data_IF_357991273692
#
_entry.id   IF_357991273692
#
_cell.length_a   1.000
_cell.length_b   1.000
_cell.length_c   1.000
_cell.angle_alpha   90.00
_cell.angle_beta   90.00
_cell.angle_gamma   90.00
#
_symmetry.space_group_name_H-M   'P 1'
#
loop_
_entity.id
_entity.type
_entity.pdbx_description
1 polymer ?
#
# COMPACT_ATOMS: atom_id res chain seq x y z
N UNK A 1 17.00 -13.86 -46.95
CA UNK A 1 17.26 -13.86 -45.17
C UNK A 1 17.08 -12.22 -44.64
N UNK A 2 17.02 -11.18 -45.15
CA UNK A 2 17.49 -9.90 -45.03
C UNK A 2 15.84 -9.45 -44.16
N UNK A 3 14.79 -9.86 -44.22
CA UNK A 3 13.29 -9.24 -44.13
C UNK A 3 12.99 -9.91 -42.52
N UNK A 4 13.41 -11.29 -42.22
CA UNK A 4 12.78 -12.01 -41.37
C UNK A 4 13.91 -10.90 -39.65
N UNK A 5 14.99 -10.80 -40.08
CA UNK A 5 15.80 -10.19 -38.94
C UNK A 5 15.26 -8.88 -38.00
N UNK A 6 14.69 -8.12 -38.92
CA UNK A 6 13.83 -6.42 -38.86
C UNK A 6 12.18 -7.20 -37.60
N UNK A 7 11.93 -7.86 -38.12
CA UNK A 7 10.50 -7.82 -36.86
C UNK A 7 11.23 -8.85 -35.56
N UNK A 8 12.28 -9.33 -36.02
CA UNK A 8 12.36 -9.95 -34.33
C UNK A 8 13.25 -8.81 -33.54
N UNK A 9 13.64 -7.74 -33.97
CA UNK A 9 14.28 -6.55 -33.01
C UNK A 9 13.13 -5.90 -33.02
N UNK A 10 11.54 -5.85 -33.57
CA UNK A 10 10.57 -4.66 -33.44
C UNK A 10 9.92 -5.68 -31.95
N UNK A 11 10.04 -6.54 -31.98
CA UNK A 11 9.36 -7.60 -30.40
C UNK A 11 9.88 -7.44 -29.66
N UNK A 12 11.36 -6.88 -29.05
CA UNK A 12 12.43 -6.83 -28.04
C UNK A 12 11.98 -5.68 -27.36
N UNK A 13 11.40 -4.60 -28.11
CA UNK A 13 11.20 -3.64 -27.80
C UNK A 13 9.78 -2.97 -27.01
N UNK A 14 8.88 -4.01 -26.71
CA UNK A 14 8.03 -4.23 -25.89
C UNK A 14 7.95 -5.01 -24.61
N UNK A 15 7.48 -4.72 -24.06
CA UNK A 15 7.48 -5.57 -22.24
C UNK A 15 8.62 -5.45 -21.88
N UNK A 16 9.28 -4.48 -21.18
CA UNK A 16 9.57 -3.58 -19.34
C UNK A 16 9.62 -2.56 -19.73
N UNK A 17 7.90 -1.96 -19.61
CA UNK A 17 8.17 -0.31 -19.39
C UNK A 17 8.04 -0.70 -17.38
N UNK A 18 9.01 -1.24 -17.10
CA UNK A 18 9.46 -0.72 -15.66
C UNK A 18 8.99 1.25 -15.32
N UNK A 19 7.71 1.66 -14.80
CA UNK A 19 7.40 2.91 -14.91
C UNK A 19 8.27 2.98 -13.55
N UNK A 20 9.07 4.02 -13.91
CA UNK A 20 10.45 4.37 -12.74
C UNK A 20 9.62 5.77 -12.42
N UNK A 21 9.34 5.50 -11.24
CA UNK A 21 8.53 6.89 -10.37
C UNK A 21 10.40 8.34 -10.20
N UNK A 22 9.17 9.24 -11.20
CA UNK A 22 10.36 10.37 -11.12
C UNK A 22 11.63 10.50 -10.01
N UNK A 23 13.30 10.16 -11.20
CA UNK A 23 14.28 9.98 -10.38
C UNK A 23 14.40 11.19 -9.10
N UNK A 24 13.72 12.19 -8.56
CA UNK A 24 14.34 12.92 -7.70
C UNK A 24 12.99 13.21 -7.00
N UNK A 25 12.53 11.88 -6.46
CA UNK A 25 11.91 11.59 -5.54
C UNK A 25 12.85 11.17 -4.22
N UNK A 26 11.95 11.93 -3.31
CA UNK A 26 13.02 11.74 -1.45
C UNK A 26 12.72 10.04 -1.26
N UNK A 27 11.51 9.19 -1.49
CA UNK A 27 11.44 7.95 -1.99
C UNK A 27 10.66 7.33 -2.73
N UNK A 28 11.23 6.51 -3.26
CA UNK A 28 10.63 5.83 -4.62
C UNK A 28 9.83 4.49 -4.36
N UNK A 29 8.76 3.92 -4.74
CA UNK A 29 8.00 3.25 -4.45
C UNK A 29 7.98 2.17 -5.57
N UNK A 30 8.20 1.08 -5.45
CA UNK A 30 8.15 0.13 -6.67
C UNK A 30 7.10 -1.52 -5.93
N UNK A 31 6.93 -2.03 -6.87
CA UNK A 31 6.28 -3.48 -6.51
C UNK A 31 6.16 -4.69 -7.05
N UNK A 32 6.06 -5.84 -6.54
CA UNK A 32 5.72 -7.79 -7.09
C UNK A 32 4.85 -8.16 -6.56
N UNK A 33 4.00 -9.10 -7.50
CA UNK A 33 3.10 -10.02 -7.30
C UNK A 33 3.71 -10.99 -7.48
N UNK A 34 3.68 -12.13 -6.44
CA UNK A 34 3.92 -13.29 -6.49
C UNK A 34 2.78 -14.11 -6.01
N UNK A 35 1.69 -15.02 -6.69
CA UNK A 35 1.35 -15.81 -5.60
C UNK A 35 0.25 -14.98 -5.58
N UNK A 36 -0.14 -15.21 -3.85
CA UNK A 36 -0.55 -14.78 -2.81
C UNK A 36 0.19 -13.68 -2.23
N UNK A 37 1.21 -13.33 -2.72
CA UNK A 37 2.18 -12.64 -1.85
C UNK A 37 2.34 -11.07 -3.03
N UNK A 38 2.12 -9.79 -2.12
CA UNK A 38 2.82 -8.71 -2.35
C UNK A 38 3.54 -8.17 -2.33
N UNK A 39 4.66 -8.05 -2.66
CA UNK A 39 5.98 -6.79 -2.12
C UNK A 39 5.73 -5.83 -2.43
N UNK A 40 5.96 -4.72 -1.78
CA UNK A 40 6.11 -3.07 -1.91
C UNK A 40 7.94 -3.01 -1.54
N UNK A 41 7.82 -2.22 -2.59
CA UNK A 41 10.24 -1.74 -2.52
C UNK A 41 9.96 -0.76 -2.53
N UNK A 42 10.57 -0.26 -0.99
CA UNK A 42 10.70 1.33 -1.21
C UNK A 42 12.33 1.55 -0.93
N UNK A 43 12.64 2.37 -1.48
CA UNK A 43 14.44 2.82 -1.65
C UNK A 43 14.30 4.53 -1.41
N UNK A 44 15.27 4.94 -0.18
CA UNK A 44 15.46 6.04 0.23
C UNK A 44 16.43 6.87 -0.31
N UNK A 45 16.27 7.44 -1.30
CA UNK A 45 17.29 8.39 -2.10
C UNK A 45 17.76 9.75 -1.48
N UNK A 46 17.51 9.53 -0.07
CA UNK A 46 18.20 10.99 0.70
C UNK A 46 19.86 10.45 1.37
N UNK A 47 20.34 11.66 1.72
CA UNK A 47 21.49 11.56 2.50
C UNK A 47 21.18 11.08 3.96
N UNK A 48 19.92 11.08 4.60
CA UNK A 48 19.36 11.09 5.67
C UNK A 48 18.28 10.12 5.92
N UNK A 49 18.02 9.36 7.02
CA UNK A 49 17.89 8.30 7.13
C UNK A 49 16.14 8.74 7.62
N UNK A 50 15.29 7.94 6.83
CA UNK A 50 13.67 8.23 7.10
C UNK A 50 12.94 7.20 7.27
N UNK A 51 11.71 7.81 8.23
CA UNK A 51 10.59 7.34 8.70
C UNK A 51 9.14 7.64 8.11
N UNK A 52 8.80 6.29 7.47
CA UNK A 52 7.75 6.82 6.68
C UNK A 52 5.97 5.85 7.27
N UNK A 53 4.87 6.14 7.45
CA UNK A 53 3.75 5.16 7.35
C UNK A 53 3.66 4.52 6.39
N UNK A 54 3.12 3.20 5.78
CA UNK A 54 2.32 2.37 5.32
C UNK A 54 1.04 1.58 5.66
N UNK A 55 -0.03 2.18 4.88
CA UNK A 55 -1.57 1.06 5.55
C UNK A 55 -1.25 -0.13 5.51
N UNK A 56 -1.32 -0.84 6.69
CA UNK A 56 -1.79 -2.62 6.82
C UNK A 56 -2.20 -2.92 6.00
N UNK A 57 -3.66 -2.48 4.83
CA UNK A 57 -4.12 -3.12 4.16
C UNK A 57 -4.15 -2.18 2.98
N UNK A 58 -3.57 -2.94 2.07
CA UNK A 58 -3.63 -2.69 0.67
C UNK A 58 -5.49 -3.19 -0.26
N UNK A 59 -5.96 -2.32 -0.51
CA UNK A 59 -7.19 -2.48 -1.08
C UNK A 59 -7.31 -2.11 -2.40
N UNK A 60 -8.03 -3.40 -3.27
CA UNK A 60 -7.86 -3.15 -5.12
C UNK A 60 -9.15 -2.95 -5.62
N UNK A 61 -9.69 -1.80 -5.81
CA UNK A 61 -10.75 -1.93 -6.86
C UNK A 61 -11.11 -2.22 -8.51
N UNK A 62 -11.66 -3.29 -8.52
CA UNK A 62 -11.85 -3.34 -10.20
C UNK A 62 -12.16 -2.65 -11.13
N UNK A 63 -11.45 -2.55 -11.98
CA UNK A 63 -11.60 -1.38 -13.25
C UNK A 63 -12.48 -0.85 -13.50
N UNK A 64 -13.28 -1.70 -13.56
CA UNK A 64 -14.78 -1.81 -14.35
C UNK A 64 -15.71 -1.69 -13.55
N UNK A 65 -15.60 -1.84 -12.15
CA UNK A 65 -16.79 -0.89 -11.10
C UNK A 65 -16.17 0.27 -10.87
N UNK A 66 -17.52 1.63 -10.55
CA UNK A 66 -16.51 2.80 -10.30
C UNK A 66 -17.04 2.73 -8.81
N UNK A 67 -17.30 1.89 -8.05
CA UNK A 67 -16.87 2.50 -6.49
C UNK A 67 -15.73 1.35 -6.36
N UNK A 68 -14.66 2.03 -6.32
CA UNK A 68 -12.66 1.44 -6.45
C UNK A 68 -12.78 0.31 -4.95
N UNK A 69 -13.57 1.33 -4.15
CA UNK A 69 -13.38 0.40 -2.63
C UNK A 69 -14.89 -0.66 -2.58
N UNK A 70 -13.93 -1.80 -2.34
CA UNK A 70 -14.45 -2.60 -1.45
C UNK A 70 -14.21 -2.73 0.10
N UNK A 71 -14.40 -1.18 0.40
CA UNK A 71 -14.54 -0.48 1.70
C UNK A 71 -15.00 -1.72 3.09
N UNK A 72 -13.85 -2.00 3.77
CA UNK A 72 -14.57 -2.42 5.16
C UNK A 72 -15.52 -3.40 5.26
N UNK A 73 -14.95 -4.67 5.17
CA UNK A 73 -15.16 -6.35 5.40
C UNK A 73 -16.53 -6.54 4.97
N UNK A 74 -17.24 -5.67 4.10
CA UNK A 74 -18.23 -5.95 3.51
C UNK A 74 -18.11 -6.52 1.97
N UNK A 75 -17.95 -7.90 2.41
CA UNK A 75 -17.39 -8.99 1.76
C UNK A 75 -18.44 -9.35 0.63
N UNK A 76 -19.59 -8.89 0.84
CA UNK A 76 -20.83 -9.30 0.61
C UNK A 76 -21.23 -8.45 -0.73
N UNK A 77 -20.33 -7.23 -1.07
CA UNK A 77 -21.34 -6.09 -1.45
C UNK A 77 -20.57 -6.26 -2.48
N UNK A 78 -19.71 -7.08 -3.26
CA UNK A 78 -18.60 -6.79 -4.45
C UNK A 78 -18.52 -8.08 -5.22
N UNK A 79 -18.55 -8.65 -6.24
CA UNK A 79 -18.41 -10.17 -7.34
C UNK A 79 -16.66 -10.27 -6.60
N UNK A 80 -15.91 -9.86 -6.29
CA UNK A 80 -14.80 -10.06 -5.78
C UNK A 80 -14.33 -9.35 -4.85
N UNK A 81 -13.53 -9.47 -3.69
CA UNK A 81 -12.94 -8.63 -2.79
C UNK A 81 -10.86 -9.22 -3.14
N UNK A 82 -10.37 -8.11 -3.63
CA UNK A 82 -9.33 -8.28 -3.33
C UNK A 82 -8.39 -7.46 -2.72
N UNK A 83 -7.56 -7.51 -1.64
CA UNK A 83 -6.92 -7.01 -0.84
C UNK A 83 -5.64 -7.51 -0.41
N UNK A 84 -4.74 -6.82 0.23
CA UNK A 84 -3.43 -7.49 0.98
C UNK A 84 -3.20 -6.92 2.40
N UNK A 85 -3.15 -7.43 2.97
CA UNK A 85 -2.42 -7.45 4.38
C UNK A 85 -1.46 -7.50 4.86
N UNK A 86 -0.58 -6.65 5.57
CA UNK A 86 0.87 -6.83 5.47
C UNK A 86 1.09 -7.86 6.41
N UNK A 87 2.11 -8.61 5.99
CA UNK A 87 2.53 -9.76 7.14
C UNK A 87 3.33 -9.33 8.40
N UNK A 88 3.53 -10.20 9.36
CA UNK A 88 3.64 -9.96 10.28
C UNK A 88 4.73 -8.83 11.11
N UNK A 89 5.30 -8.60 11.71
CA UNK A 89 6.66 -7.91 12.57
C UNK A 89 7.38 -7.16 11.32
N UNK A 90 7.11 -6.96 10.20
CA UNK A 90 7.77 -6.11 9.53
C UNK A 90 8.46 -4.45 9.64
N UNK A 91 7.68 -3.84 11.07
CA UNK A 91 7.71 -2.48 11.22
C UNK A 91 8.74 -1.95 12.40
N UNK A 92 8.98 -0.80 12.26
CA UNK A 92 10.05 -0.52 13.28
C UNK A 92 9.12 -0.42 14.63
N UNK A 93 9.33 -0.86 15.84
CA UNK A 93 9.18 -1.51 16.90
C UNK A 93 9.19 -0.03 17.81
N UNK A 94 10.68 0.84 17.31
CA UNK A 94 10.59 1.58 18.34
C UNK A 94 9.36 2.88 17.75
N UNK A 95 9.32 3.04 16.76
CA UNK A 95 8.63 4.15 15.80
C UNK A 95 6.89 3.61 16.22
N UNK A 96 6.60 2.42 16.19
CA UNK A 96 5.22 2.17 15.69
C UNK A 96 5.15 2.24 17.32
N UNK A 97 5.48 2.34 18.12
CA UNK A 97 5.09 2.59 19.74
C UNK A 97 4.55 4.11 20.07
N UNK A 98 5.62 4.76 19.19
CA UNK A 98 5.19 6.16 18.93
C UNK A 98 3.66 6.04 18.31
N UNK A 99 3.91 5.95 17.82
CA UNK A 99 2.29 6.09 16.36
C UNK A 99 1.52 5.02 17.22
N UNK A 100 1.16 4.17 18.17
CA UNK A 100 0.57 3.56 18.78
C UNK A 100 -0.28 4.50 20.03
N UNK A 101 0.92 5.14 20.81
CA UNK A 101 0.71 6.26 21.77
C UNK A 101 -0.21 7.01 21.47
N UNK A 102 0.42 7.59 20.45
CA UNK A 102 -0.39 8.51 19.99
C UNK A 102 -1.98 8.39 19.26
N UNK A 103 -1.87 7.03 18.67
CA UNK A 103 -3.63 6.58 18.45
C UNK A 103 -4.35 6.52 19.58
N UNK A 104 -3.76 5.86 20.77
CA UNK A 104 -4.41 5.36 22.18
C UNK A 104 -5.09 6.54 22.52
N UNK A 105 -3.81 7.71 22.69
CA UNK A 105 -4.45 8.90 23.57
C UNK A 105 -5.68 9.59 22.60
N UNK A 106 -5.50 9.43 21.22
CA UNK A 106 -6.46 10.15 20.30
C UNK A 106 -7.70 9.76 20.51
N UNK A 107 -7.91 8.04 20.36
CA UNK A 107 -9.55 7.23 20.98
C UNK A 107 -9.96 7.39 21.87
N UNK A 108 -8.80 7.93 23.33
CA UNK A 108 -8.80 8.02 24.35
C UNK A 108 -10.17 9.28 24.74
N UNK A 109 -9.31 10.18 24.14
CA UNK A 109 -9.59 11.83 24.03
C UNK A 109 -11.14 11.74 23.27
N UNK A 110 -11.27 10.68 22.38
CA UNK A 110 -12.33 10.78 21.85
C UNK A 110 -13.79 10.09 22.73
N UNK A 111 -13.57 9.13 23.67
CA UNK A 111 -14.24 8.29 24.53
C UNK A 111 -14.96 6.95 24.05
N UNK A 112 -13.24 6.45 23.05
CA UNK A 112 -13.23 5.69 22.07
C UNK A 112 -12.87 4.31 22.21
N UNK A 113 -12.56 4.17 23.73
CA UNK A 113 -11.63 3.23 24.45
C UNK A 113 -12.22 1.63 24.16
N UNK A 114 -13.17 1.64 23.83
CA UNK A 114 -13.89 -0.03 23.50
C UNK A 114 -13.01 -0.29 21.57
N UNK A 115 -12.55 0.53 21.22
CA UNK A 115 -12.18 0.43 19.79
C UNK A 115 -10.62 -0.06 19.69
N UNK A 116 -9.69 0.72 20.72
CA UNK A 116 -8.53 0.10 20.94
C UNK A 116 -8.25 -1.36 20.86
N UNK A 117 -9.41 -2.07 21.77
CA UNK A 117 -9.09 -3.41 21.68
C UNK A 117 -9.88 -4.23 21.16
N UNK A 118 -10.40 -3.53 19.86
CA UNK A 118 -10.84 -4.03 18.58
C UNK A 118 -9.83 -4.18 17.45
N UNK A 119 -8.95 -3.07 17.61
CA UNK A 119 -7.67 -3.50 16.57
C UNK A 119 -7.07 -4.46 16.16
N UNK A 120 -7.49 -4.59 14.46
CA UNK A 120 -6.34 -5.96 14.00
C UNK A 120 -5.65 -5.56 13.70
N UNK A 121 -5.05 -6.58 12.75
CA UNK A 121 -3.44 -6.19 12.65
C UNK A 121 -3.73 -5.51 11.20
N UNK A 122 -5.09 -5.64 10.26
CA UNK A 122 -5.31 -4.91 9.25
C UNK A 122 -5.67 -3.60 9.43
N UNK A 123 -5.97 -2.93 10.43
CA UNK A 123 -6.31 -1.58 10.31
C UNK A 123 -4.87 -0.71 10.72
N UNK A 124 -5.41 0.48 10.26
CA UNK A 124 -4.37 1.66 10.36
C UNK A 124 -3.09 1.55 9.49
N UNK A 125 -1.81 2.05 10.27
CA UNK A 125 -0.75 2.25 9.70
C UNK A 125 0.47 1.24 10.38
N UNK A 126 1.23 0.86 9.69
CA UNK A 126 2.88 0.69 10.34
C UNK A 126 3.68 1.64 9.98
N UNK A 127 4.59 2.08 10.83
CA UNK A 127 5.31 3.21 11.11
C UNK A 127 7.17 2.35 10.05
N UNK A 128 8.07 2.02 9.54
CA UNK A 128 8.95 1.78 8.93
C UNK A 128 9.95 3.01 9.04
N UNK A 129 11.32 2.56 8.96
CA UNK A 129 12.43 3.28 9.61
C UNK A 129 13.45 2.39 8.17
N UNK A 130 14.10 3.58 7.25
CA UNK A 130 14.93 3.47 6.27
C UNK A 130 15.90 4.03 6.27
N UNK A 131 16.99 3.30 5.97
CA UNK A 131 18.35 4.32 5.88
C UNK A 131 18.32 4.99 4.91
N UNK A 132 19.18 5.91 5.23
CA UNK A 132 19.54 6.84 3.70
C UNK A 132 20.15 5.64 2.71
N UNK A 133 20.33 5.89 1.35
CA UNK A 133 20.69 5.01 0.44
C UNK A 133 20.48 3.41 0.17
N UNK A 134 19.20 3.26 0.97
CA UNK A 134 18.92 2.10 1.17
C UNK A 134 17.64 1.38 0.59
N UNK A 135 17.43 0.20 0.55
CA UNK A 135 16.20 -0.36 0.04
C UNK A 135 15.42 -1.51 1.38
N UNK A 136 14.34 -1.30 1.33
CA UNK A 136 13.24 -1.76 1.56
C UNK A 136 12.17 -2.59 1.36
N UNK A 137 11.94 -4.33 1.51
CA UNK A 137 10.93 -4.99 1.12
C UNK A 137 9.88 -4.94 2.10
N UNK A 138 8.75 -4.46 2.39
CA UNK A 138 7.98 -4.93 2.65
C UNK A 138 6.49 -6.25 2.31
N UNK A 139 6.21 -7.06 2.96
CA UNK A 139 5.28 -8.12 1.99
C UNK A 139 3.88 -7.92 2.55
N UNK A 140 3.00 -8.23 1.86
CA UNK A 140 1.55 -8.42 2.14
C UNK A 140 1.10 -9.77 1.30
N UNK A 141 0.51 -9.96 2.45
CA UNK A 141 -0.25 -11.67 2.12
C UNK A 141 -1.53 -11.13 0.95
N UNK A 142 -1.35 -11.22 0.05
CA UNK A 142 -3.00 -10.94 -1.05
C UNK A 142 -3.77 -12.23 -0.95
N UNK A 143 -4.72 -11.80 -0.97
CA UNK A 143 -6.62 -12.36 -0.40
C UNK A 143 -7.21 -11.90 -1.56
N UNK A 144 -7.96 -12.80 -1.97
CA UNK A 144 -8.42 -13.08 -3.12
C UNK A 144 -9.77 -13.48 -2.91
N UNK A 145 -11.03 -13.15 -2.74
CA UNK A 145 -12.26 -14.14 -2.22
C UNK A 145 -13.47 -13.74 -3.41
N UNK A 146 -14.24 -14.56 -3.75
CA UNK A 146 -15.16 -14.29 -4.52
C UNK A 146 -16.13 -14.79 -4.02
N UNK A 147 -17.29 -13.83 -3.69
CA UNK A 147 -18.65 -14.20 -3.25
C UNK A 147 -19.29 -14.79 -4.24
N UNK A 148 -20.32 -15.61 -3.73
CA UNK A 148 -21.85 -16.69 -4.35
C UNK A 148 -22.41 -15.62 -5.05
N UNK A 149 -23.32 -15.82 -5.92
CA UNK A 149 -22.61 -16.24 -6.85
C UNK A 149 -21.60 -15.79 -7.77
N UNK A 150 -20.89 -16.89 -8.50
CA UNK A 150 -19.71 -16.64 -8.99
C UNK A 150 -19.91 -15.48 -10.51
N UNK A 151 -19.71 -14.49 -9.89
CA UNK A 151 -19.67 -13.29 -11.41
C UNK A 151 -18.79 -13.15 -11.86
N UNK A 152 -18.57 -12.58 -13.35
CA UNK A 152 -17.72 -12.12 -13.80
C UNK A 152 -17.09 -10.62 -13.50
N UNK A 153 -15.99 -10.60 -13.32
CA UNK A 153 -15.23 -9.69 -13.03
C UNK A 153 -13.95 -9.17 -14.14
N UNK A 154 -13.70 -8.20 -14.34
CA UNK A 154 -12.47 -7.98 -14.74
C UNK A 154 -10.85 -8.22 -14.58
N UNK A 155 -9.89 -9.30 -15.60
CA UNK A 155 -8.70 -8.98 -15.04
C UNK A 155 -7.75 -8.00 -14.48
N UNK A 156 -8.44 -6.83 -14.10
CA UNK A 156 -7.23 -5.86 -13.86
C UNK A 156 -8.03 -5.11 -12.73
N UNK A 157 -7.41 -5.14 -11.36
CA UNK A 157 -7.37 -4.56 -10.43
C UNK A 157 -6.68 -3.26 -9.87
N UNK A 158 -7.49 -1.81 -9.85
CA UNK A 158 -6.13 -0.77 -9.52
C UNK A 158 -6.46 -0.82 -8.27
N UNK A 159 -4.91 -0.19 -7.39
CA UNK A 159 -4.74 0.13 -5.98
C UNK A 159 -5.92 1.09 -5.40
N UNK A 160 -6.96 1.15 -4.42
CA UNK A 160 -7.16 2.48 -4.02
C UNK A 160 -5.96 2.72 -3.15
N UNK A 161 -5.50 4.35 -2.94
CA UNK A 161 -4.39 4.71 -2.62
C UNK A 161 -5.13 5.52 -1.63
N UNK A 162 -4.02 5.30 -0.34
CA UNK A 162 -4.40 5.79 0.95
C UNK A 162 -3.78 7.54 0.75
N UNK A 163 -5.03 8.45 0.41
CA UNK A 163 -4.29 9.51 0.10
C UNK A 163 -3.13 10.73 1.63
N UNK A 164 -1.92 9.60 1.56
CA UNK A 164 -1.48 10.40 2.34
C UNK A 164 -1.34 12.10 2.65
N UNK A 165 -0.59 12.86 1.34
CA UNK A 165 -0.34 14.15 1.36
C UNK A 165 -1.81 14.97 1.46
N UNK A 166 -3.02 14.40 1.25
CA UNK A 166 -4.69 14.50 1.88
C UNK A 166 -5.20 14.57 3.64
N UNK A 167 -4.44 13.55 3.69
CA UNK A 167 -4.79 13.12 5.11
C UNK A 167 -3.85 14.26 6.35
N UNK A 168 -2.36 14.32 5.25
CA UNK A 168 -1.87 14.81 6.79
C UNK A 168 -2.25 16.95 6.19
N UNK A 169 -2.95 16.99 5.23
CA UNK A 169 -3.04 18.16 5.17
C UNK A 169 -4.73 18.74 5.86
N UNK A 170 -5.70 17.49 5.61
CA UNK A 170 -6.86 17.93 5.47
C UNK A 170 -7.17 17.32 7.01
N UNK A 171 -8.64 17.89 7.62
CA UNK A 171 -9.21 17.84 8.66
C UNK A 171 -9.84 16.53 9.21
N UNK A 172 -9.35 15.02 8.69
CA UNK A 172 -9.87 14.05 8.61
C UNK A 172 -9.98 13.80 10.16
N UNK A 173 -10.69 12.75 10.86
CA UNK A 173 -10.76 12.68 12.27
C UNK A 173 -9.95 11.34 12.19
N UNK A 174 -10.24 10.24 11.53
CA UNK A 174 -9.36 9.44 11.44
C UNK A 174 -7.84 9.39 10.89
N UNK A 175 -7.32 10.39 10.50
CA UNK A 175 -6.18 10.83 10.20
C UNK A 175 -5.16 11.62 11.29
N UNK A 176 -6.05 12.07 12.55
CA UNK A 176 -5.03 13.25 13.38
C UNK A 176 -3.75 12.42 14.05
N UNK A 177 -4.36 11.04 14.29
CA UNK A 177 -3.02 10.58 14.66
C UNK A 177 -1.51 10.78 14.43
N UNK A 178 -1.77 10.06 12.48
CA UNK A 178 -0.96 10.55 12.02
C UNK A 178 -1.02 11.63 11.18
N UNK A 179 -1.47 12.56 11.29
CA UNK A 179 -0.74 14.19 11.11
C UNK A 179 -0.22 14.33 13.02
N UNK A 180 -0.30 13.94 13.85
CA UNK A 180 0.42 14.48 14.98
C UNK A 180 1.72 13.87 14.89
N UNK A 181 1.63 12.24 14.31
CA UNK A 181 2.78 11.62 14.54
C UNK A 181 4.30 12.96 13.77
N UNK A 182 3.42 12.77 12.34
CA UNK A 182 4.48 13.23 10.84
C UNK A 182 5.01 14.57 12.10
N UNK A 183 4.27 14.97 13.11
CA UNK A 183 5.09 16.32 13.45
C UNK A 183 5.79 16.18 14.69
N UNK A 184 6.23 15.13 15.05
CA UNK A 184 7.11 14.66 16.01
C UNK A 184 9.08 15.19 15.50
N UNK A 185 9.58 15.49 16.66
CA UNK A 185 10.87 15.30 16.40
C UNK A 185 11.42 14.24 16.56
N UNK A 186 11.72 13.95 15.34
CA UNK A 186 12.85 12.58 15.40
C UNK A 186 14.25 12.51 15.27
N UNK A 187 14.57 13.62 15.87
CA UNK A 187 16.33 13.77 15.43
C UNK A 187 16.80 14.04 14.02
N UNK A 188 17.48 13.14 14.00
CA UNK A 188 18.68 12.86 12.71
C UNK A 188 17.54 11.90 11.48
N UNK A 189 16.57 11.56 11.82
CA UNK A 189 15.68 10.53 11.28
C UNK A 189 14.65 11.85 10.77
N UNK A 190 14.17 11.48 9.28
CA UNK A 190 12.99 12.75 8.86
C UNK A 190 11.88 12.02 8.50
N UNK A 191 10.28 12.54 8.78
CA UNK A 191 9.33 11.53 8.38
C UNK A 191 9.02 12.24 7.20
N UNK A 192 8.63 10.98 6.32
CA UNK A 192 8.42 11.01 5.10
C UNK A 192 7.31 10.49 4.39
N UNK A 193 6.31 10.89 4.06
CA UNK A 193 4.61 10.83 3.54
C UNK A 193 5.07 9.68 2.39
N UNK A 194 4.62 8.25 2.52
CA UNK A 194 4.27 7.78 1.22
C UNK A 194 4.30 8.04 0.17
N UNK A 195 5.21 7.81 -1.10
CA UNK A 195 4.46 8.31 -2.05
C UNK A 195 3.70 7.71 -2.75
N UNK A 196 2.99 8.81 -3.76
CA UNK A 196 1.72 8.21 -4.18
C UNK A 196 2.30 7.25 -5.15
N UNK A 197 2.00 6.22 -5.98
CA UNK A 197 2.31 5.70 -7.14
C UNK A 197 1.64 5.91 -8.24
N UNK A 198 2.14 7.39 -8.89
CA UNK A 198 1.48 7.74 -9.80
C UNK A 198 0.74 7.08 -10.99
N UNK A 199 1.12 5.94 -11.44
CA UNK A 199 0.53 4.59 -12.34
C UNK A 199 -0.15 3.70 -11.82
N UNK A 200 -0.47 3.80 -10.21
CA UNK A 200 -1.17 3.13 -9.48
C UNK A 200 -0.82 1.73 -9.61
N UNK A 201 -1.02 0.97 -8.33
CA UNK A 201 -0.55 -0.65 -8.39
C UNK A 201 -1.40 -1.11 -9.26
N UNK A 202 -1.41 -2.14 -10.28
CA UNK A 202 -2.79 -3.13 -10.76
C UNK A 202 -1.78 -4.52 -10.39
N UNK A 203 -2.96 -4.85 -10.17
CA UNK A 203 -2.92 -6.81 -10.53
C UNK A 203 -3.94 -7.52 -11.15
N UNK A 204 -2.92 -8.02 -12.01
CA UNK A 204 -3.77 -8.76 -13.06
C UNK A 204 -4.28 -10.17 -12.25
N UNK A 205 -5.32 -10.24 -12.28
CA UNK A 205 -6.00 -11.84 -10.96
C UNK A 205 -6.73 -12.73 -12.23
N UNK A 206 -6.39 -13.89 -12.03
CA UNK A 206 -7.12 -14.71 -13.12
C UNK A 206 -8.33 -15.39 -12.25
N UNK A 207 -8.77 -16.42 -13.05
CA UNK A 207 -10.11 -17.14 -12.07
C UNK A 207 -9.06 -17.99 -11.22
N UNK A 208 -8.42 -18.92 -11.71
CA UNK A 208 -7.49 -19.64 -10.85
C UNK A 208 -6.39 -18.97 -9.57
N UNK A 209 -6.66 -17.49 -9.18
CA UNK A 209 -6.01 -16.82 -8.31
C UNK A 209 -7.47 -16.39 -6.87
N UNK A 210 -9.00 -16.82 -7.78
CA UNK A 210 -10.07 -16.63 -6.70
C UNK A 210 -10.25 -17.99 -5.79
N UNK A 211 -10.40 -17.40 -4.85
CA UNK A 211 -10.89 -18.79 -4.35
C UNK A 211 -9.93 -19.90 -3.47
N UNK A 212 -8.69 -19.10 -3.20
CA UNK A 212 -7.36 -20.04 -2.56
C UNK A 212 -7.30 -19.34 -1.19
#
# INVERSE_FOLDING_TARGET
>A
MKKITLILLTIFCVISCKQESKKDSVLTLKYSKNKNELTLIFENNTSYDIIFPAPNTLEFGDKNFKDFSTQGGKEKDFPINVHAIIQNDQFSKFYQRKLDSIRIADLSNRGMTDVINQIMPGDGDSIFYLQKNEKMKIKYKLIIKQTPPIHNYSSKFKQNYYPYSKILKGKYPEGEYLRRFSKLNFGKTKFVAQPVIEDSLFLSISQNDANK
#
